data_IF_507491220247
#
_entry.id   IF_507491220247
#
_cell.length_a   1.000
_cell.length_b   1.000
_cell.length_c   1.000
_cell.angle_alpha   90.00
_cell.angle_beta   90.00
_cell.angle_gamma   90.00
#
_symmetry.space_group_name_H-M   'P 1'
#
loop_
_entity.id
_entity.type
_entity.pdbx_description
1 polymer ?
#
# COMPACT_ATOMS: atom_id res chain seq x y z
N UNK A 1 11.82 10.00 23.57
CA UNK A 1 11.57 8.73 22.75
C UNK A 1 12.82 8.79 21.57
N UNK A 2 13.46 7.93 21.45
CA UNK A 2 15.00 7.59 20.33
C UNK A 2 14.83 7.94 19.16
N UNK A 3 15.46 8.57 18.52
CA UNK A 3 15.75 8.63 16.51
C UNK A 3 16.11 7.37 16.29
N UNK A 4 16.25 6.69 16.78
CA UNK A 4 15.95 4.75 16.31
C UNK A 4 14.55 4.21 16.23
N UNK A 5 14.17 4.43 16.97
CA UNK A 5 12.19 4.38 16.57
C UNK A 5 11.87 5.03 15.45
N UNK A 6 11.99 6.18 15.80
CA UNK A 6 11.70 7.16 14.47
C UNK A 6 12.17 6.24 13.34
N UNK A 7 13.34 6.05 12.92
CA UNK A 7 14.21 5.18 12.16
C UNK A 7 13.76 3.66 11.72
N UNK A 8 12.96 3.33 12.29
CA UNK A 8 12.24 2.07 12.47
C UNK A 8 10.67 2.22 12.03
N UNK A 9 10.09 2.81 12.00
CA UNK A 9 9.08 3.45 11.73
C UNK A 9 8.84 3.56 10.47
N UNK A 10 9.53 4.53 10.17
CA UNK A 10 9.97 4.67 8.65
C UNK A 10 10.58 3.56 7.67
N UNK A 11 10.96 2.82 8.21
CA UNK A 11 11.55 1.53 7.47
C UNK A 11 10.54 0.82 6.86
N UNK A 12 9.69 0.53 7.91
CA UNK A 12 8.24 -0.46 7.99
C UNK A 12 7.38 0.45 7.69
N UNK A 13 7.48 1.26 6.90
CA UNK A 13 6.35 2.45 7.00
C UNK A 13 5.15 2.59 7.41
N UNK A 14 5.26 2.20 8.94
CA UNK A 14 4.45 2.73 10.01
C UNK A 14 4.62 4.10 10.79
N UNK A 15 5.23 5.02 10.19
CA UNK A 15 5.20 6.38 10.56
C UNK A 15 4.07 7.23 10.20
N UNK A 16 3.53 7.88 11.24
CA UNK A 16 2.58 8.57 10.64
C UNK A 16 2.70 9.65 10.10
N UNK A 17 2.04 10.20 8.79
CA UNK A 17 2.29 10.64 7.88
C UNK A 17 2.30 12.58 8.32
N UNK A 18 1.51 12.64 10.24
CA UNK A 18 1.29 14.33 10.25
C UNK A 18 0.89 14.07 11.94
N UNK A 19 2.01 13.42 12.20
CA UNK A 19 1.98 12.96 14.47
C UNK A 19 1.79 14.59 14.80
N UNK A 20 2.36 15.47 13.86
CA UNK A 20 1.40 16.90 14.79
C UNK A 20 0.58 17.49 15.10
N UNK A 21 -0.59 16.46 14.01
CA UNK A 21 -1.96 16.70 14.19
C UNK A 21 -2.69 16.10 15.36
N UNK A 22 -2.42 15.01 15.73
CA UNK A 22 -2.66 14.61 16.53
C UNK A 22 -3.02 15.60 18.28
N UNK A 23 -4.21 14.82 18.31
CA UNK A 23 -4.78 15.67 19.11
C UNK A 23 -5.76 15.05 20.43
N UNK A 24 -5.50 13.74 20.37
CA UNK A 24 -6.19 12.53 21.44
C UNK A 24 -5.21 13.02 23.17
N UNK A 25 -6.59 13.12 24.30
CA UNK A 25 -5.70 13.44 25.13
C UNK A 25 -4.14 12.50 25.65
N UNK A 26 -4.82 11.05 25.44
CA UNK A 26 -3.59 10.18 25.83
C UNK A 26 -2.12 10.68 24.72
N UNK A 27 -2.15 11.01 23.92
CA UNK A 27 -1.11 11.25 23.09
C UNK A 27 -0.54 12.64 23.12
N UNK A 28 -1.42 13.45 23.84
CA UNK A 28 -0.87 15.17 24.41
C UNK A 28 -0.56 15.05 26.09
N UNK A 29 -1.04 14.04 26.82
CA UNK A 29 0.05 13.47 28.28
C UNK A 29 0.88 13.44 28.46
N UNK A 30 1.94 13.24 27.45
CA UNK A 30 3.05 13.16 28.46
C UNK A 30 4.09 11.70 28.74
N UNK A 31 3.06 10.90 28.77
CA UNK A 31 3.27 9.72 28.71
C UNK A 31 4.33 9.44 27.83
N UNK A 32 5.33 8.58 28.24
CA UNK A 32 6.69 7.84 27.11
C UNK A 32 5.22 6.63 26.28
N UNK A 33 4.23 6.16 26.59
CA UNK A 33 4.07 5.37 26.00
C UNK A 33 3.05 5.46 24.95
N UNK A 34 2.21 6.64 24.84
CA UNK A 34 1.76 7.04 23.68
C UNK A 34 2.02 7.85 22.72
N UNK A 35 2.83 7.38 21.37
CA UNK A 35 3.53 7.94 20.38
C UNK A 35 2.87 8.49 19.20
N UNK A 36 2.62 9.68 18.90
CA UNK A 36 1.78 10.06 18.20
C UNK A 36 1.93 9.89 16.43
N UNK A 37 3.53 9.56 16.91
CA UNK A 37 4.71 9.39 15.28
C UNK A 37 4.27 7.70 14.63
N UNK A 38 3.99 6.61 16.01
CA UNK A 38 3.59 5.53 15.27
C UNK A 38 2.46 4.94 14.93
N UNK A 39 2.11 4.99 13.61
CA UNK A 39 0.58 4.96 13.06
C UNK A 39 -0.27 3.84 13.24
N UNK A 40 0.55 2.50 13.96
CA UNK A 40 -0.14 1.45 14.19
C UNK A 40 -1.03 1.45 15.60
N UNK A 41 -0.08 2.46 16.65
CA UNK A 41 -0.82 2.61 17.76
C UNK A 41 -1.90 3.57 17.54
N UNK A 42 -1.69 4.92 16.78
CA UNK A 42 -2.38 6.10 16.58
C UNK A 42 -3.91 4.94 16.06
N UNK A 43 -3.75 4.11 14.79
CA UNK A 43 -4.94 3.07 14.67
C UNK A 43 -5.45 2.20 15.67
N UNK A 44 -5.14 2.22 16.36
CA UNK A 44 -5.46 1.12 17.06
C UNK A 44 -6.71 1.90 18.61
N UNK A 45 -5.53 3.25 18.87
CA UNK A 45 -6.18 4.04 19.61
C UNK A 45 -7.51 4.38 19.16
N UNK A 46 -7.46 5.09 17.86
CA UNK A 46 -8.62 5.21 17.30
C UNK A 46 -9.88 4.66 17.29
N UNK A 47 -9.42 3.18 16.94
CA UNK A 47 -10.61 1.97 16.69
C UNK A 47 -11.32 2.05 18.44
N UNK A 48 -9.81 2.36 19.00
CA UNK A 48 -10.59 1.42 20.38
C UNK A 48 -11.39 2.88 21.33
N UNK A 49 -11.51 4.15 20.78
CA UNK A 49 -12.09 5.18 21.14
C UNK A 49 -13.65 5.32 20.46
N UNK A 50 -13.66 4.86 19.16
CA UNK A 50 -15.06 4.53 18.85
C UNK A 50 -15.77 3.47 19.20
N UNK A 51 -15.21 2.60 19.75
CA UNK A 51 -15.82 0.75 20.15
C UNK A 51 -15.89 1.02 21.56
N UNK A 52 -15.10 1.35 22.38
CA UNK A 52 -15.12 0.73 23.82
C UNK A 52 -15.76 2.60 24.63
N UNK A 53 -15.10 3.76 24.25
CA UNK A 53 -15.65 5.06 24.56
C UNK A 53 -16.12 5.69 23.78
N UNK A 54 -17.23 4.93 22.93
CA UNK A 54 -18.64 5.55 22.19
C UNK A 54 -18.10 6.90 21.48
N UNK A 55 -17.34 7.02 21.14
CA UNK A 55 -16.90 8.55 20.38
C UNK A 55 -17.41 8.36 18.78
N UNK A 56 -17.93 9.35 18.27
CA UNK A 56 -18.26 8.98 16.94
C UNK A 56 -17.21 9.03 15.91
N UNK A 57 -17.00 8.48 15.03
CA UNK A 57 -15.78 8.12 13.90
C UNK A 57 -15.92 9.61 13.20
N UNK A 58 -16.37 10.58 12.86
CA UNK A 58 -16.22 11.80 12.63
C UNK A 58 -15.19 12.75 13.82
N UNK A 59 -15.76 12.67 15.19
CA UNK A 59 -14.49 13.28 16.27
C UNK A 59 -13.32 12.43 16.54
N UNK A 60 -13.59 11.24 16.30
CA UNK A 60 -11.77 10.46 16.11
C UNK A 60 -11.31 10.58 15.70
N UNK A 61 -11.84 10.67 14.25
CA UNK A 61 -10.79 10.71 13.02
C UNK A 61 -10.43 11.87 13.00
N UNK A 62 -10.91 13.34 13.67
CA UNK A 62 -10.09 14.48 13.68
C UNK A 62 -9.37 14.32 14.75
N UNK A 63 -9.85 13.51 15.97
CA UNK A 63 -8.62 14.07 17.29
C UNK A 63 -7.05 12.94 16.75
N UNK A 64 -7.44 12.03 16.17
CA UNK A 64 -6.34 11.14 15.55
C UNK A 64 -5.69 11.51 13.65
N UNK A 65 -6.17 12.49 13.85
CA UNK A 65 -5.13 13.05 12.14
C UNK A 65 -5.57 11.91 10.99
N UNK A 66 -6.47 10.99 11.54
CA UNK A 66 -6.69 10.15 10.03
C UNK A 66 -8.09 10.59 9.45
N UNK A 67 -8.28 10.24 7.75
CA UNK A 67 -9.43 9.88 7.41
C UNK A 67 -10.30 8.67 7.88
N UNK A 68 -12.12 9.25 7.24
CA UNK A 68 -13.11 7.83 7.71
C UNK A 68 -12.61 7.24 6.76
N UNK A 69 -12.29 7.04 5.94
CA UNK A 69 -12.10 5.60 4.65
C UNK A 69 -10.50 5.00 5.61
N UNK A 70 -9.75 6.09 6.20
CA UNK A 70 -8.65 5.03 6.90
C UNK A 70 -9.56 4.40 8.15
N UNK A 71 -9.99 5.08 8.59
CA UNK A 71 -11.11 4.58 9.91
C UNK A 71 -11.70 2.73 9.78
N UNK A 72 -12.48 3.13 8.17
CA UNK A 72 -13.16 2.04 7.88
C UNK A 72 -12.16 0.55 7.24
N UNK A 73 -10.85 1.12 6.77
CA UNK A 73 -10.13 0.41 6.00
C UNK A 73 -9.24 -0.27 7.62
N UNK A 74 -9.26 0.73 8.64
CA UNK A 74 -8.30 -0.30 9.64
C UNK A 74 -9.25 -1.15 10.49
N UNK A 75 -10.56 -0.98 10.38
CA UNK A 75 -11.53 -1.60 11.29
C UNK A 75 -11.62 -3.02 10.70
N UNK A 76 -12.30 -2.83 9.22
CA UNK A 76 -12.14 -3.97 8.79
C UNK A 76 -10.89 -5.24 9.22
N UNK A 77 -9.76 -4.41 8.54
CA UNK A 77 -8.59 -5.20 8.81
C UNK A 77 -8.30 -5.70 10.38
N UNK A 78 -8.34 -4.71 11.05
CA UNK A 78 -8.58 -5.28 12.57
C UNK A 78 -9.10 -6.22 13.09
N UNK A 79 -10.33 -6.24 12.56
CA UNK A 79 -11.70 -7.26 12.74
C UNK A 79 -11.27 -8.68 11.90
N UNK A 80 -10.55 -8.68 10.64
CA UNK A 80 -9.98 -10.02 10.25
C UNK A 80 -8.74 -10.66 10.56
N UNK A 81 -7.79 -9.61 11.32
CA UNK A 81 -6.53 -9.84 11.26
C UNK A 81 -5.67 -9.06 12.50
N UNK A 82 -6.65 -9.10 13.68
CA UNK A 82 -6.66 -8.01 15.10
C UNK A 82 -4.98 -6.91 14.35
N UNK A 83 -4.61 -6.93 15.56
CA UNK A 83 -3.37 -5.80 15.75
C UNK A 83 -2.68 -5.69 13.99
N UNK A 84 -2.59 -7.12 13.54
CA UNK A 84 -1.48 -7.54 12.61
C UNK A 84 -1.97 -7.40 11.29
N UNK A 85 -3.65 -6.56 11.15
CA UNK A 85 -4.30 -6.14 10.03
C UNK A 85 -4.40 -4.82 10.74
N UNK A 86 -3.54 -3.96 11.23
CA UNK A 86 -3.18 -2.56 11.26
C UNK A 86 -1.89 -2.30 10.52
N UNK A 87 -0.68 -3.20 10.25
CA UNK A 87 0.20 -2.89 9.69
C UNK A 87 0.33 -2.49 8.56
N UNK A 88 1.25 -1.90 7.44
CA UNK A 88 1.36 -1.95 5.90
C UNK A 88 1.53 -3.28 5.49
N UNK A 89 0.17 -3.92 4.98
CA UNK A 89 0.06 -4.85 3.91
C UNK A 89 0.85 -4.62 2.77
N UNK A 90 1.93 -5.32 1.99
CA UNK A 90 2.38 -5.46 0.75
C UNK A 90 1.75 -4.81 -0.08
N UNK A 91 1.53 -3.39 -0.42
CA UNK A 91 1.11 -3.57 -1.96
C UNK A 91 1.04 -4.32 -2.62
N UNK A 92 -0.08 -5.45 -2.77
CA UNK A 92 -0.29 -6.93 -3.97
C UNK A 92 0.33 -6.00 -5.49
N UNK A 93 0.62 -6.37 -6.26
CA UNK A 93 1.83 -6.15 -7.18
C UNK A 93 1.58 -4.98 -7.88
N UNK A 94 2.47 -3.81 -7.19
CA UNK A 94 2.52 -2.69 -8.65
C UNK A 94 2.45 -3.07 -9.77
N UNK A 95 2.42 -4.20 -10.34
CA UNK A 95 2.71 -4.90 -11.59
C UNK A 95 1.77 -5.08 -12.29
N UNK A 96 2.32 -4.95 -13.69
CA UNK A 96 1.28 -5.15 -14.65
C UNK A 96 -0.10 -6.35 -14.72
N UNK A 97 -0.55 -6.44 -14.05
CA UNK A 97 -2.05 -7.35 -14.10
C UNK A 97 -2.58 -7.79 -15.66
N UNK A 98 -2.18 -6.92 -16.42
CA UNK A 98 -2.28 -7.21 -17.28
C UNK A 98 -1.62 -8.19 -18.73
N UNK A 99 -0.71 -7.92 -18.04
CA UNK A 99 0.52 -8.41 -18.67
C UNK A 99 0.98 -10.17 -18.01
N UNK A 100 -0.02 -10.97 -17.86
CA UNK A 100 0.72 -12.26 -17.66
C UNK A 100 1.44 -12.91 -17.91
N UNK A 101 2.24 -13.70 -17.31
CA UNK A 101 3.88 -14.52 -18.14
C UNK A 101 3.33 -15.34 -19.38
N UNK A 102 2.14 -15.81 -19.70
CA UNK A 102 1.98 -16.61 -20.84
C UNK A 102 1.77 -15.74 -21.99
N UNK A 103 1.09 -14.24 -21.34
CA UNK A 103 1.07 -13.52 -22.44
C UNK A 103 2.43 -12.68 -22.76
N UNK A 104 3.62 -12.60 -22.07
CA UNK A 104 4.86 -12.21 -22.27
C UNK A 104 5.47 -13.39 -23.03
N UNK A 105 5.03 -14.46 -22.67
CA UNK A 105 5.52 -15.61 -23.77
C UNK A 105 5.14 -15.79 -25.00
N UNK A 106 3.95 -15.19 -25.27
CA UNK A 106 3.58 -15.14 -26.74
C UNK A 106 3.97 -13.57 -27.04
N UNK A 107 4.31 -12.64 -26.60
CA UNK A 107 4.70 -11.39 -27.10
C UNK A 107 6.41 -11.22 -27.41
N UNK A 108 7.02 -12.19 -26.98
CA UNK A 108 8.53 -12.32 -27.34
C UNK A 108 9.07 -12.63 -28.37
N UNK A 109 8.31 -13.38 -29.14
CA UNK A 109 8.85 -13.98 -30.62
C UNK A 109 8.28 -12.66 -31.76
N UNK A 110 6.98 -12.14 -31.09
CA UNK A 110 6.41 -11.03 -32.02
C UNK A 110 7.15 -9.73 -32.22
N UNK A 111 7.74 -9.48 -30.79
CA UNK A 111 8.87 -8.21 -30.08
C UNK A 111 10.16 -8.47 -31.24
N UNK A 112 10.34 -9.68 -31.84
CA UNK A 112 11.28 -9.32 -33.01
C UNK A 112 11.27 -8.95 -33.69
N UNK A 113 9.37 -8.47 -34.46
CA UNK A 113 9.66 -8.11 -35.80
C UNK A 113 8.51 -6.60 -35.58
N UNK A 114 8.14 -6.80 -33.97
CA UNK A 114 6.89 -5.54 -33.91
C UNK A 114 7.32 -4.69 -32.96
N UNK A 115 7.43 -3.36 -33.24
CA UNK A 115 7.58 -2.42 -32.04
C UNK A 115 6.39 -2.76 -31.01
N UNK A 116 6.65 -1.66 -29.82
CA UNK A 116 6.15 -1.70 -28.34
C UNK A 116 4.81 -0.91 -28.83
N UNK A 117 4.69 -0.21 -29.13
CA UNK A 117 3.40 0.54 -30.27
C UNK A 117 2.46 -0.73 -30.90
N UNK A 118 3.07 -1.44 -31.75
CA UNK A 118 2.11 -2.71 -32.54
C UNK A 118 1.80 -3.52 -31.73
N UNK A 119 3.11 -3.70 -30.49
CA UNK A 119 2.60 -5.11 -30.49
C UNK A 119 1.39 -4.15 -29.02
N UNK A 120 1.16 -2.82 -28.77
CA UNK A 120 -0.06 -2.60 -27.57
C UNK A 120 -0.92 -2.80 -28.71
N UNK A 121 -1.48 -2.74 -29.70
CA UNK A 121 -2.63 -2.75 -30.95
C UNK A 121 -2.89 -3.55 -30.99
N UNK A 122 -1.68 -4.67 -31.23
CA UNK A 122 -1.90 -6.58 -31.41
C UNK A 122 -2.82 -7.08 -29.95
N UNK A 123 -2.57 -6.64 -29.19
CA UNK A 123 -2.52 -6.78 -27.51
C UNK A 123 -4.35 -6.12 -27.51
N UNK A 124 -4.77 -5.20 -28.21
CA UNK A 124 -5.90 -4.39 -28.19
C UNK A 124 -7.23 -5.47 -29.20
N UNK A 125 -6.26 -5.81 -30.08
CA UNK A 125 -6.67 -6.33 -31.23
C UNK A 125 -7.33 -8.24 -30.86
N UNK A 126 -6.35 -8.59 -30.48
CA UNK A 126 -6.31 -9.97 -30.09
C UNK A 126 -6.77 -10.61 -28.79
N UNK A 127 -6.34 -10.00 -27.83
CA UNK A 127 -6.51 -9.83 -26.43
C UNK A 127 -7.41 -8.74 -25.65
N UNK A 128 -8.56 -7.65 -26.37
CA UNK A 128 -8.88 -6.72 -25.89
C UNK A 128 -7.96 -6.14 -24.83
N UNK A 129 -7.15 -6.19 -24.68
CA UNK A 129 -6.30 -5.85 -23.87
C UNK A 129 -5.42 -4.25 -23.95
N UNK A 130 -5.94 -3.00 -23.37
CA UNK A 130 -5.33 -1.87 -23.08
C UNK A 130 -4.26 -1.60 -22.51
N UNK A 131 -3.10 -1.71 -23.28
CA UNK A 131 -1.44 -1.33 -22.39
C UNK A 131 -0.44 -0.84 -22.98
N UNK A 132 0.02 0.14 -22.18
CA UNK A 132 1.03 1.20 -22.75
C UNK A 132 2.13 0.56 -23.23
N UNK A 133 3.02 0.65 -24.24
CA UNK A 133 4.27 0.39 -24.72
C UNK A 133 5.21 0.06 -23.99
N UNK A 134 5.64 1.11 -23.10
CA UNK A 134 6.17 1.40 -21.57
C UNK A 134 6.09 -0.05 -20.78
N UNK A 135 5.18 -0.85 -20.85
CA UNK A 135 4.57 -1.87 -20.20
C UNK A 135 4.61 -2.57 -20.36
N UNK A 136 4.57 -3.14 -21.64
CA UNK A 136 5.58 -4.15 -22.74
C UNK A 136 7.18 -4.30 -22.90
N UNK A 137 7.71 -2.84 -22.70
CA UNK A 137 9.03 -3.02 -22.40
C UNK A 137 9.97 -3.85 -21.77
N UNK A 138 8.97 -2.42 -20.28
CA UNK A 138 9.48 -3.42 -18.99
C UNK A 138 8.99 -4.67 -18.87
N UNK A 139 7.59 -5.45 -19.34
CA UNK A 139 7.43 -6.96 -18.87
C UNK A 139 8.72 -8.05 -20.36
N UNK A 140 9.11 -7.62 -21.19
CA UNK A 140 9.48 -7.91 -21.86
C UNK A 140 11.14 -8.11 -21.13
N UNK A 141 11.40 -6.85 -21.10
CA UNK A 141 12.69 -6.64 -20.29
C UNK A 141 12.91 -7.23 -19.28
N UNK A 142 11.83 -7.63 -18.75
CA UNK A 142 12.12 -8.34 -17.32
C UNK A 142 12.14 -10.13 -17.10
N UNK A 143 11.82 -9.97 -18.64
CA UNK A 143 11.56 -11.78 -18.70
C UNK A 143 12.99 -12.28 -19.37
N UNK A 144 13.54 -11.53 -19.70
CA UNK A 144 14.94 -11.61 -19.97
C UNK A 144 15.89 -11.91 -19.48
N UNK A 145 15.90 -11.06 -18.48
CA UNK A 145 16.52 -11.18 -16.91
C UNK A 145 16.39 -12.17 -16.37
N UNK A 146 15.30 -13.00 -15.98
CA UNK A 146 14.62 -14.29 -15.42
C UNK A 146 15.08 -15.58 -16.13
N UNK A 147 15.41 -15.52 -17.60
CA UNK A 147 15.93 -16.47 -18.82
C UNK A 147 17.36 -16.66 -18.51
N UNK A 148 18.08 -15.53 -18.45
CA UNK A 148 19.63 -15.88 -18.21
C UNK A 148 20.31 -16.18 -17.06
N UNK A 149 19.68 -16.78 -15.92
CA UNK A 149 19.67 -17.49 -14.77
C UNK A 149 19.73 -18.88 -15.02
N UNK A 150 20.32 -19.55 -15.87
CA UNK A 150 20.10 -20.83 -16.07
C UNK A 150 21.33 -21.39 -15.92
#
# INVERSE_FOLDING_TARGET
MSDEKLALLRQSHTLHPHPEKVRDPLFLSGSPFFDPRDLVQVKYELLRRVRVDGYSVAQATTLFALSRPTFYAAHAAWEQAGIAGLLPQPTGPRHAHKLTEELVVQLRPLAKTMSAPQLAEWLQEQHHLRVHPRSIERALARSEKKGGAS
#
